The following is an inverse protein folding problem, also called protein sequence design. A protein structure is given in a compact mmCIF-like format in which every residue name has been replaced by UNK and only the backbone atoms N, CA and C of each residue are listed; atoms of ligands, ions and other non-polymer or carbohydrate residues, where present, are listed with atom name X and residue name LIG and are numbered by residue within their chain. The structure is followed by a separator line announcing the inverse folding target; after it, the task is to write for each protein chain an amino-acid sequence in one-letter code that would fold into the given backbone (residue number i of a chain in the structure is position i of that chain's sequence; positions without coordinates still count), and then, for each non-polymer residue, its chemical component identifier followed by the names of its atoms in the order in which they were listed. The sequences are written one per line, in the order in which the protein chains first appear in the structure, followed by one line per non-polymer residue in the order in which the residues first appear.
data_IF_087936888741
#
_entry.id   IF_087936888741
#
_cell.length_a   1.000
_cell.length_b   1.000
_cell.length_c   1.000
_cell.angle_alpha   90.00
_cell.angle_beta   90.00
_cell.angle_gamma   90.00
#
_symmetry.space_group_name_H-M   'P 1'
#
loop_
_entity.id
_entity.type
_entity.pdbx_description
1 polymer ?
#
# COMPACT_ATOMS: atom_id res chain seq x y z
N UNK A 1 2.54 8.05 -18.11
CA UNK A 1 1.96 8.58 -17.11
C UNK A 1 3.09 7.91 -15.54
N UNK A 2 3.04 9.21 -15.07
CA UNK A 2 4.31 8.41 -13.88
C UNK A 2 3.53 8.66 -12.60
N UNK A 3 3.85 8.29 -11.88
CA UNK A 3 2.99 7.45 -10.32
C UNK A 3 2.52 8.72 -9.98
N UNK A 4 3.24 10.00 -9.37
CA UNK A 4 2.56 10.90 -9.28
C UNK A 4 0.81 11.83 -10.24
N UNK A 5 1.09 11.70 -11.40
CA UNK A 5 -0.17 11.89 -12.20
C UNK A 5 -1.20 11.19 -11.89
N UNK A 6 -0.65 9.75 -11.92
CA UNK A 6 -1.76 8.47 -11.85
C UNK A 6 -2.05 8.56 -10.42
N UNK A 7 -1.57 8.95 -9.49
CA UNK A 7 -2.58 9.17 -7.96
C UNK A 7 -2.99 10.49 -7.84
N UNK A 8 -2.63 11.95 -8.18
CA UNK A 8 -3.07 12.63 -8.44
C UNK A 8 -4.52 12.13 -9.49
N UNK A 9 -4.84 11.26 -10.42
CA UNK A 9 -5.91 11.52 -11.34
C UNK A 9 -7.04 10.64 -10.59
N UNK A 10 -6.44 9.21 -9.59
CA UNK A 10 -7.29 8.23 -8.88
C UNK A 10 -7.62 9.14 -7.48
N UNK A 11 -7.39 10.39 -6.71
CA UNK A 11 -7.79 11.82 -5.84
C UNK A 11 -8.96 11.88 -6.68
N UNK A 12 -8.77 12.52 -7.42
CA UNK A 12 -9.47 13.69 -8.49
C UNK A 12 -11.08 12.72 -8.93
N UNK A 13 -11.14 11.43 -8.96
CA UNK A 13 -11.63 10.70 -8.97
C UNK A 13 -12.64 10.37 -8.04
N UNK A 14 -12.03 10.04 -7.31
CA UNK A 14 -12.74 10.22 -5.48
C UNK A 14 -13.21 11.36 -5.68
N UNK A 15 -13.91 12.16 -6.15
CA UNK A 15 -13.48 13.69 -5.62
C UNK A 15 -12.74 14.42 -4.54
N UNK A 16 -11.85 14.14 -4.38
CA UNK A 16 -11.36 14.80 -3.36
C UNK A 16 -9.59 14.91 -4.13
N UNK A 17 -9.03 16.14 -3.67
CA UNK A 17 -8.12 17.16 -4.18
C UNK A 17 -6.64 16.39 -3.97
N UNK A 18 -5.32 16.73 -4.49
CA UNK A 18 -4.11 16.34 -4.06
C UNK A 18 -3.69 16.59 -2.93
N UNK A 19 -4.08 18.07 -2.46
CA UNK A 19 -3.77 17.89 -0.70
C UNK A 19 -4.20 16.91 0.22
N UNK A 20 -5.23 16.26 -0.02
CA UNK A 20 -5.95 15.84 0.83
C UNK A 20 -5.06 14.36 0.74
N UNK A 21 -4.60 13.68 -0.62
CA UNK A 21 -3.56 12.71 -0.56
C UNK A 21 -2.63 13.09 0.68
N UNK A 22 -1.86 14.42 0.31
CA UNK A 22 -1.23 15.01 1.76
C UNK A 22 -1.20 14.33 2.72
N UNK A 23 -2.39 14.97 2.86
CA UNK A 23 -2.93 14.73 4.45
C UNK A 23 -3.13 13.45 4.92
N UNK A 24 -4.00 12.36 3.95
CA UNK A 24 -3.67 11.21 4.39
C UNK A 24 -2.37 10.41 4.41
N UNK A 25 -1.56 10.60 3.51
CA UNK A 25 -0.27 10.27 3.77
C UNK A 25 0.68 10.44 5.07
N UNK A 26 0.80 12.00 5.73
CA UNK A 26 0.63 11.98 7.21
C UNK A 26 0.29 11.25 7.97
N UNK A 27 -0.87 10.85 8.15
CA UNK A 27 -1.35 9.44 8.53
C UNK A 27 -1.33 7.77 8.34
N UNK A 28 -0.25 7.90 7.41
CA UNK A 28 0.37 6.61 7.54
C UNK A 28 1.82 6.68 7.72
N UNK A 29 2.44 5.45 8.44
CA UNK A 29 3.73 5.25 8.94
C UNK A 29 4.88 5.51 8.22
N UNK A 30 4.34 5.04 6.44
CA UNK A 30 5.16 5.22 5.48
C UNK A 30 4.40 5.86 4.65
N UNK A 31 4.78 6.99 4.29
CA UNK A 31 4.46 7.96 2.75
C UNK A 31 5.45 8.02 1.90
N UNK A 32 5.91 7.58 0.69
CA UNK A 32 6.69 7.17 -0.49
C UNK A 32 6.31 8.10 -1.47
N UNK A 33 6.31 9.36 -2.10
CA UNK A 33 5.74 10.56 -3.24
C UNK A 33 7.03 10.72 -3.76
N UNK A 34 7.39 9.56 -5.30
CA UNK A 34 8.69 9.97 -6.09
C UNK A 34 7.83 9.69 -7.59
N UNK A 35 8.31 10.39 -8.92
CA UNK A 35 7.54 10.24 -9.91
C UNK A 35 7.50 8.55 -10.22
N UNK A 36 8.34 7.68 -10.07
CA UNK A 36 7.99 6.58 -9.79
C UNK A 36 7.53 5.06 -9.44
N UNK A 37 6.55 5.80 -7.94
CA UNK A 37 6.08 5.38 -6.72
C UNK A 37 5.57 6.10 -5.88
N UNK A 38 3.88 6.18 -5.76
CA UNK A 38 3.65 6.45 -4.77
C UNK A 38 3.01 5.28 -3.68
N UNK A 39 3.56 5.83 -2.98
CA UNK A 39 2.71 4.54 -1.55
C UNK A 39 2.81 4.76 -0.26
N UNK A 40 1.57 4.57 0.73
CA UNK A 40 1.14 4.92 1.21
C UNK A 40 0.50 3.41 2.31
N UNK A 41 1.11 3.34 3.43
CA UNK A 41 1.37 2.35 4.10
C UNK A 41 1.44 2.40 5.74
N UNK A 42 0.56 1.56 6.29
CA UNK A 42 0.55 1.73 7.71
C UNK A 42 0.64 0.20 8.55
N UNK A 43 1.43 0.35 9.72
CA UNK A 43 1.48 -0.65 10.52
C UNK A 43 0.08 -0.95 11.07
N UNK A 44 -0.78 -2.26 11.52
CA UNK A 44 -1.87 -2.36 12.01
C UNK A 44 -1.91 -4.28 12.28
N UNK A 45 -2.86 -4.29 13.08
CA UNK A 45 -3.06 -5.98 13.59
C UNK A 45 -3.98 -6.28 12.89
N UNK A 46 -3.45 -7.20 12.07
CA UNK A 46 -4.33 -7.66 11.03
C UNK A 46 -5.62 -9.00 11.66
N UNK A 47 -5.65 -8.94 12.81
CA UNK A 47 -7.10 -9.27 13.13
C UNK A 47 -8.07 -8.23 13.45
N UNK A 48 -7.82 -7.38 13.45
CA UNK A 48 -8.79 -6.29 13.58
C UNK A 48 -9.98 -6.24 12.93
N UNK A 49 -10.79 -5.63 12.56
CA UNK A 49 -12.25 -6.03 11.98
C UNK A 49 -11.65 -4.88 10.65
N UNK A 50 -11.99 -4.84 9.56
CA UNK A 50 -11.68 -4.23 8.10
C UNK A 50 -11.83 -2.95 8.62
N UNK A 51 -13.03 -2.51 9.33
CA UNK A 51 -13.37 -0.73 8.89
C UNK A 51 -11.85 -0.04 9.45
N UNK A 52 -11.64 -1.00 10.76
CA UNK A 52 -10.26 -0.42 11.71
C UNK A 52 -8.80 -0.16 11.15
N UNK A 53 -8.92 -1.30 9.94
CA UNK A 53 -7.62 -1.49 9.01
C UNK A 53 -7.67 -0.07 7.87
N UNK A 54 -9.20 -0.07 7.38
CA UNK A 54 -8.86 0.93 6.37
C UNK A 54 -8.89 2.22 6.79
N UNK A 55 -9.46 2.40 8.05
CA UNK A 55 -9.88 3.76 8.13
C UNK A 55 -8.49 4.43 8.40
N UNK A 56 -7.88 5.34 7.75
CA UNK A 56 -6.15 5.82 7.73
C UNK A 56 -6.63 6.77 9.51
N UNK A 57 -7.34 7.20 10.12
CA UNK A 57 -7.15 8.12 11.36
C UNK A 57 -7.24 7.29 12.41
N UNK A 58 -7.52 5.80 12.67
CA UNK A 58 -7.34 4.76 13.60
C UNK A 58 -5.84 4.66 13.35
N UNK A 59 -5.87 4.49 15.11
CA UNK A 59 -4.38 4.08 15.55
C UNK A 59 -4.28 2.73 16.10
N UNK A 60 -2.91 1.71 15.92
CA UNK A 60 -2.62 0.66 16.54
C UNK A 60 -1.71 0.63 17.89
N UNK A 61 -1.69 -0.05 18.60
CA UNK A 61 -0.37 0.57 19.20
C UNK A 61 0.50 -0.76 18.64
N UNK A 62 1.77 -0.20 18.50
CA UNK A 62 2.69 -0.71 17.41
C UNK A 62 2.80 -2.46 18.01
N UNK A 63 2.59 -2.50 19.66
CA UNK A 63 3.19 -4.34 19.83
C UNK A 63 2.59 -4.74 19.47
N UNK A 64 0.85 -4.61 18.65
CA UNK A 64 0.17 -5.38 18.37
C UNK A 64 0.06 -5.18 16.95
N UNK A 65 0.80 -4.59 16.15
CA UNK A 65 0.71 -4.61 14.58
C UNK A 65 1.68 -5.74 14.11
N UNK A 66 1.25 -6.79 12.98
CA UNK A 66 2.02 -7.95 12.82
C UNK A 66 1.27 -7.67 11.16
N UNK A 67 0.85 -6.83 10.65
CA UNK A 67 1.36 -6.26 9.16
C UNK A 67 1.04 -4.90 8.66
N UNK A 68 1.99 -4.74 7.45
CA UNK A 68 1.61 -3.58 6.60
C UNK A 68 0.12 -3.65 5.75
N UNK A 69 -0.59 -2.80 5.75
CA UNK A 69 -1.52 -2.38 5.17
C UNK A 69 -1.17 -1.08 3.94
N UNK A 70 -1.29 -2.07 2.53
CA UNK A 70 -0.85 -1.34 1.60
C UNK A 70 -2.26 -0.21 1.71
N UNK A 71 -2.44 1.04 1.75
CA UNK A 71 -4.01 1.88 1.83
C UNK A 71 -3.67 2.24 0.09
N UNK A 72 -2.69 2.60 -0.56
CA UNK A 72 -2.38 3.09 -1.80
C UNK A 72 -1.50 3.00 -2.34
N UNK A 73 -1.23 2.74 -3.66
CA UNK A 73 0.10 2.38 -4.25
C UNK A 73 -0.55 2.84 -5.57
N UNK A 74 0.45 3.58 -6.37
CA UNK A 74 0.62 4.07 -7.48
C UNK A 74 1.92 4.12 -8.37
N UNK A 75 2.07 3.41 -9.28
CA UNK A 75 3.50 3.45 -10.30
C UNK A 75 4.01 1.76 -10.27
N UNK A 76 5.41 2.03 -10.54
CA UNK A 76 5.89 0.61 -10.92
C UNK A 76 6.02 -0.16 -9.40
N UNK A 77 5.11 -1.24 -8.95
CA UNK A 77 5.69 -1.91 -7.87
C UNK A 77 6.86 -2.73 -7.77
N UNK A 78 7.68 -3.13 -8.51
CA UNK A 78 8.32 -3.17 -8.52
C UNK A 78 9.54 -2.27 -7.59
N UNK A 79 9.64 -1.34 -7.29
CA UNK A 79 9.85 -0.14 -6.74
C UNK A 79 10.22 -0.55 -4.87
N UNK A 80 8.78 -1.03 -4.57
CA UNK A 80 8.93 -1.30 -3.41
C UNK A 80 10.11 -2.22 -3.18
N UNK A 81 11.06 -3.31 -3.84
CA UNK A 81 11.99 -3.70 -3.39
C UNK A 81 13.38 -3.14 -3.20
N UNK A 82 13.17 -1.60 -3.06
CA UNK A 82 13.83 -1.14 -2.58
C UNK A 82 13.69 -1.12 -0.93
N UNK A 83 12.51 -1.22 -0.55
CA UNK A 83 12.20 -1.51 0.89
C UNK A 83 11.87 -2.39 1.15
N UNK A 84 12.70 -3.89 1.10
CA UNK A 84 12.27 -4.92 1.14
C UNK A 84 12.67 -4.81 2.40
N UNK A 85 13.70 -4.13 3.19
CA UNK A 85 14.03 -4.92 4.38
C UNK A 85 12.53 -3.83 5.52
N UNK A 86 12.35 -3.16 4.95
CA UNK A 86 10.75 -2.51 5.76
C UNK A 86 9.79 -3.64 5.68
N UNK A 87 9.76 -4.00 4.28
CA UNK A 87 8.28 -5.43 4.25
C UNK A 87 8.41 -6.33 4.92
N UNK A 88 9.76 -6.78 5.11
CA UNK A 88 10.34 -7.54 6.24
C UNK A 88 10.42 -7.48 7.05
N UNK A 89 9.73 -6.51 8.07
CA UNK A 89 9.71 -6.23 9.14
C UNK A 89 8.95 -6.18 9.78
N UNK A 90 7.76 -6.68 9.30
CA UNK A 90 6.58 -7.28 9.59
C UNK A 90 6.07 -8.37 9.07
N UNK A 91 5.64 -9.88 9.35
CA UNK A 91 4.96 -10.87 8.60
C UNK A 91 4.69 -10.90 7.68
N UNK A 92 3.12 -10.09 8.04
CA UNK A 92 2.12 -9.71 6.50
C UNK A 92 2.30 -8.38 5.89
N UNK A 93 1.24 -9.18 4.49
CA UNK A 93 1.05 -7.60 3.97
C UNK A 93 -0.33 -7.90 3.91
N UNK A 94 -1.34 -6.79 3.92
CA UNK A 94 -2.60 -6.65 3.72
C UNK A 94 -2.77 -5.91 2.86
N UNK A 95 -2.92 -6.05 1.30
CA UNK A 95 -3.70 -5.58 -0.02
C UNK A 95 -5.18 -5.32 -0.41
N UNK A 96 -5.81 -4.53 -0.91
CA UNK A 96 -7.08 -4.50 -1.16
C UNK A 96 -6.77 -4.96 -2.74
N UNK A 97 -7.38 -6.07 -2.84
CA UNK A 97 -7.32 -6.51 -4.42
C UNK A 97 -8.59 -6.80 -4.77
N UNK A 98 -9.29 -6.10 -5.71
CA UNK A 98 -10.81 -6.09 -5.82
C UNK A 98 -11.19 -4.83 -6.50
N UNK A 99 -12.01 -5.08 -7.97
CA UNK A 99 -13.01 -4.02 -8.10
C UNK A 99 -13.42 -3.63 -7.09
N UNK A 100 -13.86 -2.23 -6.46
CA UNK A 100 -14.44 -1.73 -5.68
C UNK A 100 -15.84 -2.40 -5.08
N UNK A 101 -15.76 -3.32 -3.65
CA UNK A 101 -17.16 -3.03 -2.96
C UNK A 101 -16.70 -4.28 -2.20
N UNK A 102 -16.10 -5.49 -2.00
CA UNK A 102 -16.64 -6.45 -1.58
C UNK A 102 -15.77 -6.65 0.03
N UNK A 103 -15.01 -5.39 0.32
CA UNK A 103 -14.72 -5.16 1.83
C UNK A 103 -13.72 -5.86 2.34
N UNK A 104 -13.38 -6.95 1.36
CA UNK A 104 -12.00 -7.99 1.92
C UNK A 104 -10.60 -7.58 1.35
N UNK A 105 -9.81 -7.48 2.65
CA UNK A 105 -8.30 -7.63 2.38
C UNK A 105 -7.46 -9.29 1.96
N UNK A 106 -6.83 -8.86 1.23
CA UNK A 106 -5.74 -10.08 0.80
C UNK A 106 -4.62 -9.93 1.69
N UNK A 107 -4.06 -11.17 2.47
CA UNK A 107 -3.31 -11.41 3.27
C UNK A 107 -2.47 -12.44 2.83
N UNK A 108 -1.32 -11.90 2.75
CA UNK A 108 -0.08 -12.56 2.19
C UNK A 108 1.22 -12.33 2.89
N UNK A 109 1.65 -13.66 3.22
CA UNK A 109 3.56 -13.15 4.00
C UNK A 109 4.32 -12.25 3.47
N UNK A 110 4.64 -11.42 4.24
CA UNK A 110 5.87 -10.55 3.37
C UNK A 110 6.93 -10.70 2.59
N UNK A 111 6.94 -12.50 2.78
CA UNK A 111 8.39 -12.71 2.35
C UNK A 111 7.67 -13.56 0.94
N UNK A 112 6.42 -13.94 0.78
CA UNK A 112 5.68 -14.44 -0.54
C UNK A 112 5.52 -13.10 -1.14
N UNK A 113 5.02 -11.80 -0.97
CA UNK A 113 4.99 -10.49 -1.60
C UNK A 113 6.18 -10.08 -1.78
N UNK A 114 7.54 -10.24 -1.40
CA UNK A 114 8.55 -9.46 -1.59
C UNK A 114 8.87 -10.90 -3.21
N UNK A 115 8.60 -11.86 -3.01
CA UNK A 115 9.02 -12.83 -3.95
C UNK A 115 7.82 -12.77 -5.45
N UNK A 116 6.49 -12.48 -4.93
CA UNK A 116 5.94 -11.76 -6.22
C UNK A 116 6.35 -10.82 -6.81
N UNK A 117 6.84 -9.51 -6.25
CA UNK A 117 7.51 -8.56 -7.03
C UNK A 117 8.61 -8.90 -7.72
N UNK A 118 9.30 -9.56 -7.03
CA UNK A 118 10.75 -9.98 -7.62
C UNK A 118 10.46 -10.81 -9.19
N UNK A 119 9.35 -11.79 -8.92
CA UNK A 119 9.00 -12.70 -10.19
C UNK A 119 7.97 -11.45 -11.11
N UNK A 120 7.39 -10.88 -10.91
CA UNK A 120 6.74 -9.47 -11.77
C UNK A 120 8.23 -8.69 -12.32
N UNK A 121 8.99 -8.28 -12.22
CA UNK A 121 10.18 -7.98 -13.14
C UNK A 121 11.05 -8.71 -13.62
N UNK A 122 10.50 -9.80 -13.68
CA UNK A 122 11.70 -10.90 -14.78
C UNK A 122 10.92 -10.88 -15.65
N UNK A 123 9.55 -11.18 -15.65
CA UNK A 123 8.54 -10.90 -16.97
C UNK A 123 8.48 -9.58 -17.58
N UNK A 124 9.57 -9.24 -18.24
CA UNK A 124 9.48 -8.38 -19.47
C UNK A 124 7.92 -8.64 -20.23
N UNK A 125 7.80 -7.57 -20.75
CA UNK A 125 6.72 -7.12 -21.49
C UNK A 125 6.24 -8.76 -22.30
N UNK A 126 4.97 -8.91 -22.31
CA UNK A 126 5.14 -10.36 -23.89
C UNK A 126 5.26 -9.51 -24.90
N UNK A 127 6.11 -9.80 -25.55
CA UNK A 127 6.03 -9.36 -27.24
C UNK A 127 5.07 -9.85 -28.11
#
# INVERSE_FOLDING_TARGET
MNALSAAAAYYLAAGRREEEMDEDGRCQDVYVRTPELVLMARRVDSSAPFGRIIDVRCRFETERCDAWHLHFLAGEARELLTYEREILSLPWILTQHGKRGDGRLMKLSSSRFCRLLAASAVAGPLS
#
